data_IF_793259807805
#
_entry.id   IF_793259807805
#
_cell.length_a   1.000
_cell.length_b   1.000
_cell.length_c   1.000
_cell.angle_alpha   90.00
_cell.angle_beta   90.00
_cell.angle_gamma   90.00
#
_symmetry.space_group_name_H-M   'P 1'
#
loop_
_entity.id
_entity.type
_entity.pdbx_description
1 polymer ?
#
# COMPACT_ATOMS: atom_id res chain seq x y z
N UNK A 1 13.18 18.29 1.35
CA UNK A 1 11.95 17.98 0.38
C UNK A 1 10.79 17.08 1.96
N UNK A 2 10.32 17.77 1.57
CA UNK A 2 9.01 17.40 2.86
C UNK A 2 8.64 15.85 2.05
N UNK A 3 8.64 14.85 2.97
CA UNK A 3 8.04 13.12 2.41
C UNK A 3 6.53 13.47 2.92
N UNK A 4 6.06 13.65 1.78
CA UNK A 4 4.52 14.06 2.02
C UNK A 4 4.11 12.58 1.96
N UNK A 5 2.65 12.60 2.83
CA UNK A 5 2.00 11.77 3.23
C UNK A 5 1.90 10.59 2.10
N UNK A 6 2.17 9.74 2.70
CA UNK A 6 2.27 8.17 1.37
C UNK A 6 1.28 7.46 2.28
N UNK A 7 0.44 6.82 0.89
CA UNK A 7 -0.73 5.78 1.74
C UNK A 7 0.18 4.80 0.46
N UNK A 8 -0.51 3.50 1.41
CA UNK A 8 -0.40 1.96 0.80
C UNK A 8 -1.68 1.58 0.23
N UNK A 9 -1.58 0.72 -0.98
CA UNK A 9 -2.61 0.46 -1.14
C UNK A 9 -2.32 -1.29 -1.96
N UNK A 10 -3.38 -1.84 -1.18
CA UNK A 10 -3.11 -3.51 -1.03
C UNK A 10 -4.51 -4.25 -1.34
N UNK A 11 -4.03 -5.00 -2.34
CA UNK A 11 -5.04 -6.21 -3.12
C UNK A 11 -4.68 -7.48 -2.15
N UNK A 12 -5.35 -7.66 -1.29
CA UNK A 12 -5.39 -9.26 -0.57
C UNK A 12 -6.37 -10.60 -1.42
N UNK A 13 -5.96 -11.60 -1.87
CA UNK A 13 -6.94 -12.64 -1.90
C UNK A 13 -6.56 -14.11 -0.66
N UNK A 14 -7.87 -13.63 0.12
CA UNK A 14 -7.91 -14.48 1.53
C UNK A 14 -6.76 -13.92 2.91
N UNK A 15 -5.62 -14.69 3.05
CA UNK A 15 -4.72 -14.28 3.41
C UNK A 15 -3.33 -13.88 2.52
N UNK A 16 -3.16 -13.99 1.51
CA UNK A 16 -2.51 -13.52 0.25
C UNK A 16 -2.28 -12.11 -0.19
N UNK A 17 -1.54 -11.85 0.05
CA UNK A 17 -0.95 -10.23 -0.56
C UNK A 17 -0.83 -10.56 -2.39
N UNK A 18 -1.49 -9.71 -3.36
CA UNK A 18 -1.41 -10.45 -4.70
C UNK A 18 -0.71 -8.85 -5.10
N UNK A 19 -1.09 -7.97 -4.66
CA UNK A 19 -0.13 -5.99 -5.34
C UNK A 19 -0.47 -5.33 -4.12
N UNK A 20 0.40 -4.15 -3.84
CA UNK A 20 1.11 -3.55 -3.41
C UNK A 20 1.15 -2.04 -4.30
N UNK A 21 0.94 -0.96 -3.65
CA UNK A 21 1.29 0.26 -4.11
C UNK A 21 1.34 1.20 -3.12
N UNK A 22 2.39 1.99 -3.33
CA UNK A 22 2.60 3.03 -2.24
C UNK A 22 2.79 3.96 -2.90
N UNK A 23 2.14 5.69 -2.31
CA UNK A 23 2.38 6.73 -3.59
C UNK A 23 1.54 7.74 -2.34
N UNK A 24 1.88 9.29 -2.97
CA UNK A 24 0.94 10.16 -2.62
C UNK A 24 -0.61 9.61 -2.43
N UNK A 25 -1.34 10.47 -1.58
CA UNK A 25 -2.66 10.31 -1.56
C UNK A 25 -3.63 10.17 -3.09
N UNK A 26 -3.37 11.39 -3.82
CA UNK A 26 -3.62 11.06 -5.11
C UNK A 26 -3.74 10.37 -6.19
N UNK A 27 -2.09 9.60 -6.23
CA UNK A 27 -2.17 8.73 -6.80
C UNK A 27 -2.81 7.29 -6.42
N UNK A 28 -2.42 7.41 -4.83
CA UNK A 28 -3.06 5.93 -3.56
C UNK A 28 -4.63 5.64 -4.31
N UNK A 29 -5.30 7.21 -4.55
CA UNK A 29 -6.76 6.45 -5.09
C UNK A 29 -7.08 6.32 -6.13
N UNK A 30 -6.24 6.60 -6.85
CA UNK A 30 -6.46 5.94 -8.39
C UNK A 30 -6.32 4.86 -8.64
N UNK A 31 -4.67 4.42 -7.91
CA UNK A 31 -4.53 2.88 -7.79
C UNK A 31 -5.84 2.15 -7.40
N UNK A 32 -6.53 2.60 -6.29
CA UNK A 32 -7.73 2.03 -5.56
C UNK A 32 -9.00 1.83 -6.24
N UNK A 33 -9.51 3.03 -6.80
CA UNK A 33 -10.30 2.85 -8.19
C UNK A 33 -9.94 1.99 -9.40
N UNK A 34 -9.06 1.77 -9.96
CA UNK A 34 -8.63 1.19 -11.06
C UNK A 34 -9.08 -0.68 -10.18
N UNK A 35 -8.48 -0.65 -8.64
CA UNK A 35 -8.46 -1.88 -8.29
C UNK A 35 -9.46 -2.52 -8.46
N UNK A 36 -10.87 -1.31 -7.40
CA UNK A 36 -12.26 -1.69 -7.20
C UNK A 36 -12.78 -2.08 -8.26
N UNK A 37 -12.50 -1.66 -9.83
CA UNK A 37 -13.00 -2.23 -11.29
C UNK A 37 -12.76 -3.18 -11.02
N UNK A 38 -11.33 -3.70 -10.80
CA UNK A 38 -11.06 -4.88 -11.56
C UNK A 38 -11.36 -5.84 -10.48
N UNK A 39 -11.76 -6.00 -9.28
CA UNK A 39 -11.86 -7.09 -8.50
C UNK A 39 -13.42 -7.35 -8.34
N UNK A 40 -14.23 -6.58 -8.80
CA UNK A 40 -15.75 -5.78 -8.62
C UNK A 40 -16.69 -7.39 -9.23
N UNK A 41 -17.27 -8.00 -8.14
CA UNK A 41 -17.98 -9.59 -8.19
C UNK A 41 -16.99 -10.81 -8.45
N UNK A 42 -15.49 -10.38 -8.09
CA UNK A 42 -15.29 -11.78 -7.63
C UNK A 42 -14.71 -11.73 -6.11
N UNK A 43 -15.17 -12.95 -5.35
CA UNK A 43 -14.96 -13.54 -4.23
C UNK A 43 -14.09 -13.77 -3.74
N UNK A 44 -13.90 -13.25 -2.00
CA UNK A 44 -12.74 -13.57 -1.42
C UNK A 44 -11.47 -12.47 -1.67
N UNK A 45 -11.86 -11.23 -2.73
CA UNK A 45 -10.41 -10.33 -3.08
C UNK A 45 -11.02 -9.08 -1.87
N UNK A 46 -9.74 -8.40 -1.59
CA UNK A 46 -10.06 -7.96 -0.65
C UNK A 46 -9.41 -6.53 -0.81
N UNK A 47 -9.63 -4.87 -0.89
CA UNK A 47 -8.87 -4.05 -1.21
C UNK A 47 -8.54 -3.14 0.52
N UNK A 48 -7.61 -3.12 0.73
CA UNK A 48 -6.81 -2.45 2.11
C UNK A 48 -6.06 -0.90 1.55
N UNK A 49 -6.87 -0.04 2.38
CA UNK A 49 -5.95 1.40 1.91
C UNK A 49 -5.87 1.52 3.53
N UNK A 50 -4.23 2.01 3.91
CA UNK A 50 -4.20 2.98 5.06
C UNK A 50 -2.55 3.99 4.34
N UNK A 51 -3.25 4.57 5.59
CA UNK A 51 -2.03 5.56 5.27
C UNK A 51 -0.74 5.15 6.07
N UNK A 52 0.52 5.61 5.25
CA UNK A 52 1.91 4.66 5.90
C UNK A 52 2.72 5.88 6.64
N UNK A 53 2.95 5.30 7.99
CA UNK A 53 4.16 6.10 9.15
C UNK A 53 5.04 6.55 8.08
N UNK A 54 5.42 7.80 9.03
CA UNK A 54 6.95 7.98 8.56
C UNK A 54 8.03 6.95 9.04
N UNK A 55 7.87 5.94 10.39
CA UNK A 55 8.71 4.91 10.71
C UNK A 55 8.55 3.86 9.62
N UNK A 56 7.69 3.34 8.69
CA UNK A 56 7.50 2.64 7.21
C UNK A 56 8.49 3.00 6.22
N UNK A 57 8.63 4.29 5.81
CA UNK A 57 9.12 5.04 5.14
C UNK A 57 10.39 4.95 4.89
N UNK A 58 11.07 5.12 6.74
CA UNK A 58 12.18 5.35 6.66
C UNK A 58 12.78 3.89 6.52
N UNK A 59 11.89 2.54 7.17
CA UNK A 59 12.58 1.09 6.99
C UNK A 59 11.62 0.52 6.31
N UNK A 60 11.62 0.47 4.69
CA UNK A 60 10.73 -0.46 4.34
C UNK A 60 10.92 -2.02 4.27
N UNK A 61 10.18 -3.03 4.35
CA UNK A 61 11.05 -4.22 4.64
C UNK A 61 11.45 -4.76 4.08
N UNK A 62 11.85 -4.42 2.77
CA UNK A 62 13.48 -4.56 2.05
C UNK A 62 14.36 -4.46 2.19
N UNK A 63 14.77 -3.14 3.11
CA UNK A 63 15.65 -2.50 3.91
C UNK A 63 15.56 -3.55 5.41
N UNK A 64 15.99 -3.89 5.84
CA UNK A 64 15.95 -4.35 7.11
C UNK A 64 16.81 -3.46 8.26
N UNK A 65 16.05 -3.23 8.72
CA UNK A 65 16.69 -1.93 10.51
C UNK A 65 17.93 -2.35 10.48
N UNK A 66 19.17 -1.57 10.28
CA UNK A 66 20.12 -1.91 10.86
C UNK A 66 20.72 -0.92 11.68
N UNK A 67 20.63 -1.49 13.58
CA UNK A 67 20.82 -0.87 14.40
C UNK A 67 21.88 0.22 14.64
N UNK A 68 22.82 0.38 13.78
CA UNK A 68 24.07 1.22 13.26
C UNK A 68 23.49 2.36 12.51
N UNK A 69 22.43 2.72 11.93
CA UNK A 69 21.99 3.80 11.18
C UNK A 69 21.13 4.66 11.95
#
# INVERSE_FOLDING_TARGET
>A
MSQGEQWRVQLLLGDHLVEEHIGPAGLAERYANVIRLRIQGLPGRRLHCERVSEHELAYPASRPYDPRD
#
